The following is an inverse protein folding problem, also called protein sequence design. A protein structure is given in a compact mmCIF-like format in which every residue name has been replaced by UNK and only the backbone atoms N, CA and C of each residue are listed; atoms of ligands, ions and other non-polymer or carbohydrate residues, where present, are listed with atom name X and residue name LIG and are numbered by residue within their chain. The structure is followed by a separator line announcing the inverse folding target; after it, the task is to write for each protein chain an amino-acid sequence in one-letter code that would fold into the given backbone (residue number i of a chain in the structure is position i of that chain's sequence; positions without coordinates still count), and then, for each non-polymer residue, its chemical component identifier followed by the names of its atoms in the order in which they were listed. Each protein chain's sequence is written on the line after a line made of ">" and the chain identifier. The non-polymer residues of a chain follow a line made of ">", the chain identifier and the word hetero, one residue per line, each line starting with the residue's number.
data_IF_032836872948
#
_entry.id   IF_032836872948
#
_cell.length_a   1.000
_cell.length_b   1.000
_cell.length_c   1.000
_cell.angle_alpha   90.00
_cell.angle_beta   90.00
_cell.angle_gamma   90.00
#
_symmetry.space_group_name_H-M   'P 1'
#
loop_
_entity.id
_entity.type
_entity.pdbx_description
1 polymer ?
#
# COMPACT_ATOMS: atom_id res chain seq x y z
N UNK A 1 35.03 31.81 -11.29
CA UNK A 1 34.17 32.51 -10.65
C UNK A 1 33.84 31.65 -9.36
N UNK A 2 34.03 32.27 -8.22
CA UNK A 2 34.16 31.61 -6.84
C UNK A 2 32.80 32.08 -6.09
N UNK A 3 31.54 31.23 -5.95
CA UNK A 3 30.56 30.77 -4.94
C UNK A 3 30.58 30.80 -3.60
N UNK A 4 30.96 32.00 -2.60
CA UNK A 4 31.18 31.29 -1.36
C UNK A 4 30.04 30.70 -0.80
N UNK A 5 30.01 29.94 0.02
CA UNK A 5 29.27 28.72 0.89
C UNK A 5 28.73 29.56 2.55
N UNK A 6 27.75 30.39 2.47
CA UNK A 6 27.07 30.74 3.73
C UNK A 6 26.45 29.52 4.38
N UNK A 7 27.15 29.28 5.51
CA UNK A 7 26.43 28.16 6.57
C UNK A 7 26.01 29.44 7.49
N UNK A 8 24.55 29.30 7.79
CA UNK A 8 23.42 29.43 8.64
C UNK A 8 23.28 28.49 9.68
N UNK A 9 24.14 28.76 10.95
CA UNK A 9 23.73 27.90 12.01
C UNK A 9 22.47 28.45 12.84
N UNK A 10 21.70 27.53 13.24
CA UNK A 10 20.43 28.21 14.12
C UNK A 10 20.43 27.45 15.04
N UNK A 11 21.08 27.84 16.46
CA UNK A 11 21.10 26.96 17.65
C UNK A 11 19.87 27.85 18.00
N UNK A 12 18.81 26.39 18.78
CA UNK A 12 17.63 26.47 19.30
C UNK A 12 17.95 25.94 20.96
N UNK A 13 18.20 26.71 22.50
CA UNK A 13 17.71 26.14 23.56
C UNK A 13 16.63 26.02 23.79
N UNK A 14 16.40 24.72 24.51
CA UNK A 14 15.52 24.83 24.86
C UNK A 14 15.27 24.19 26.39
N UNK A 15 14.61 25.37 27.29
CA UNK A 15 14.94 25.52 28.67
C UNK A 15 13.92 24.74 29.54
N UNK A 16 14.43 23.84 30.09
CA UNK A 16 13.85 22.37 30.94
C UNK A 16 13.29 23.08 32.27
N UNK A 17 11.73 23.45 32.73
CA UNK A 17 10.98 24.08 33.78
C UNK A 17 10.32 22.46 33.97
N UNK A 18 10.90 21.91 35.15
CA UNK A 18 10.47 21.24 36.34
C UNK A 18 9.34 21.48 37.01
N UNK A 19 8.63 20.87 37.62
CA UNK A 19 7.52 20.75 38.71
C UNK A 19 7.13 19.94 38.70
N UNK A 20 7.17 18.99 40.44
CA UNK A 20 7.37 18.22 41.09
C UNK A 20 5.57 18.61 42.23
N UNK A 21 5.73 17.74 42.93
CA UNK A 21 4.76 17.26 44.08
C UNK A 21 3.11 17.30 43.76
N UNK A 22 2.61 16.05 44.15
CA UNK A 22 1.47 15.45 44.94
C UNK A 22 0.80 14.14 45.34
N UNK A 23 1.60 13.81 45.94
CA UNK A 23 1.16 12.68 46.75
C UNK A 23 -0.30 13.13 47.57
N UNK A 24 -1.07 12.09 47.16
CA UNK A 24 -3.14 12.37 48.02
C UNK A 24 -2.91 10.86 48.30
N UNK A 25 -3.14 10.80 49.72
CA UNK A 25 -3.77 9.03 50.20
C UNK A 25 -5.33 8.59 49.86
N UNK A 26 -5.78 7.78 49.35
CA UNK A 26 -6.96 6.69 50.61
C UNK A 26 -7.77 7.56 50.75
N UNK A 27 -9.21 6.77 49.88
CA UNK A 27 -10.27 6.16 50.99
C UNK A 27 -11.39 5.47 50.10
N UNK A 28 -11.19 4.57 50.72
CA UNK A 28 -12.67 3.20 50.51
C UNK A 28 -13.89 3.89 50.58
N UNK A 29 -14.89 3.83 49.75
CA UNK A 29 -15.94 3.35 49.42
C UNK A 29 -16.76 2.47 48.64
N UNK A 30 -17.64 1.89 49.07
CA UNK A 30 -18.16 0.31 48.14
C UNK A 30 -19.60 1.19 47.97
N UNK A 31 -20.15 0.71 46.88
CA UNK A 31 -21.51 1.01 45.91
C UNK A 31 -22.76 0.97 46.35
N UNK A 32 -23.53 2.08 46.02
CA UNK A 32 -24.79 1.54 46.17
C UNK A 32 -25.62 0.59 44.95
N UNK A 33 -26.44 -0.09 44.92
CA UNK A 33 -26.96 -0.96 44.18
C UNK A 33 -27.99 0.07 43.42
N UNK A 34 -28.67 -0.92 41.97
CA UNK A 34 -29.42 -0.92 41.19
C UNK A 34 -30.46 0.13 40.77
N UNK A 35 -30.20 0.21 39.37
CA UNK A 35 -31.47 0.30 38.79
C UNK A 35 -31.70 -0.77 37.45
N UNK A 36 -32.30 -1.57 37.39
CA UNK A 36 -32.32 -2.00 36.29
C UNK A 36 -33.38 -1.42 35.28
N UNK A 37 -33.14 -0.59 34.27
CA UNK A 37 -34.31 0.05 33.37
C UNK A 37 -34.55 -0.52 32.17
N UNK A 38 -35.10 -1.49 31.63
CA UNK A 38 -34.91 -1.68 30.53
C UNK A 38 -35.84 -0.50 29.89
N UNK A 39 -35.07 -0.37 28.72
CA UNK A 39 -36.48 0.17 27.37
C UNK A 39 -36.83 -0.73 26.40
N UNK A 40 -37.51 -1.17 26.18
CA UNK A 40 -37.96 -2.02 24.95
C UNK A 40 -37.85 -1.11 24.40
N UNK A 41 -37.89 -1.50 22.46
CA UNK A 41 -38.27 -0.87 21.47
C UNK A 41 -37.47 -0.37 20.78
N UNK A 42 -37.73 -1.23 19.48
CA UNK A 42 -37.46 -0.90 17.86
C UNK A 42 -37.02 0.30 17.39
N UNK A 43 -35.79 0.14 16.74
CA UNK A 43 -35.31 0.40 15.72
C UNK A 43 -34.33 -0.75 14.82
N UNK A 44 -35.08 -2.00 14.21
CA UNK A 44 -34.89 -2.69 13.26
C UNK A 44 -34.53 -1.92 12.09
N UNK A 45 -33.60 -0.96 11.76
CA UNK A 45 -32.81 -0.48 10.52
C UNK A 45 -32.07 -1.41 9.87
N UNK A 46 -33.24 -1.89 8.46
CA UNK A 46 -32.18 -2.95 7.68
C UNK A 46 -31.67 -1.57 7.06
N UNK A 47 -30.15 -2.23 7.26
CA UNK A 47 -29.05 -2.04 6.41
C UNK A 47 -29.36 -2.86 5.30
N UNK A 48 -29.62 -2.17 4.27
CA UNK A 48 -29.76 -1.88 2.99
C UNK A 48 -28.38 -2.65 2.79
N UNK A 49 -28.07 -3.42 2.46
CA UNK A 49 -26.46 -4.24 1.47
C UNK A 49 -26.95 -3.74 0.64
N UNK A 50 -26.64 -2.50 -0.19
CA UNK A 50 -26.32 -2.01 -1.75
C UNK A 50 -25.10 -3.09 -1.68
N UNK A 51 -25.10 -4.25 -2.73
CA UNK A 51 -24.87 -4.92 -3.16
C UNK A 51 -24.59 -4.48 -4.73
N UNK A 52 -23.13 -3.55 -3.79
CA UNK A 52 -22.76 -3.32 -5.12
C UNK A 52 -21.86 -4.09 -5.91
N UNK A 53 -22.51 -4.66 -6.60
CA UNK A 53 -21.76 -6.25 -7.89
C UNK A 53 -20.39 -4.74 -8.29
N UNK A 54 -18.98 -4.96 -7.61
CA UNK A 54 -17.78 -4.43 -8.49
C UNK A 54 -17.36 -5.35 -9.09
N UNK A 55 -18.15 -4.68 -10.66
CA UNK A 55 -17.40 -5.66 -11.84
C UNK A 55 -15.73 -5.43 -11.53
N UNK A 56 -15.44 -6.36 -10.99
CA UNK A 56 -13.77 -6.72 -10.87
C UNK A 56 -13.33 -5.70 -12.46
N UNK A 57 -12.46 -4.81 -12.36
CA UNK A 57 -11.37 -4.28 -13.82
C UNK A 57 -11.05 -5.40 -14.21
N UNK A 58 -10.65 -5.22 -15.76
CA UNK A 58 -10.27 -5.93 -16.49
C UNK A 58 -9.28 -6.06 -16.42
N UNK A 59 -7.92 -5.63 -15.51
CA UNK A 59 -6.29 -5.39 -14.83
C UNK A 59 -6.93 -6.66 -13.98
N UNK A 60 -8.05 -6.31 -12.87
CA UNK A 60 -7.90 -7.56 -11.88
C UNK A 60 -7.86 -8.78 -12.05
N UNK A 61 -9.04 -8.85 -13.18
CA UNK A 61 -9.30 -10.08 -13.75
C UNK A 61 -7.97 -10.57 -14.59
N UNK A 62 -7.18 -9.59 -15.48
CA UNK A 62 -5.85 -10.13 -15.75
C UNK A 62 -4.89 -10.31 -14.56
N UNK A 63 -4.62 -9.87 -13.78
CA UNK A 63 -3.82 -10.73 -12.33
C UNK A 63 -4.27 -11.53 -12.11
N UNK A 64 -5.94 -11.94 -11.55
CA UNK A 64 -6.37 -13.30 -11.21
C UNK A 64 -6.18 -14.43 -12.18
N UNK A 65 -5.97 -13.97 -13.99
CA UNK A 65 -5.87 -15.06 -14.41
C UNK A 65 -4.04 -15.28 -14.65
N UNK A 66 -3.17 -14.43 -14.69
CA UNK A 66 -1.81 -14.63 -14.44
C UNK A 66 -1.35 -14.99 -13.71
N UNK A 67 -2.26 -15.48 -12.02
CA UNK A 67 -1.63 -15.74 -11.05
C UNK A 67 -2.38 -17.33 -10.69
N UNK A 68 -3.23 -17.59 -11.67
CA UNK A 68 -3.70 -18.99 -11.46
C UNK A 68 -3.04 -19.76 -11.40
N UNK A 69 -3.44 -20.81 -9.92
CA UNK A 69 -2.63 -21.71 -9.93
C UNK A 69 -1.23 -21.40 -9.37
N UNK A 70 -0.61 -20.46 -9.00
CA UNK A 70 0.08 -19.55 -8.69
C UNK A 70 -0.23 -19.64 -6.76
N UNK A 71 1.08 -20.51 -6.06
CA UNK A 71 0.39 -19.90 -4.23
C UNK A 71 1.01 -18.35 -3.93
N UNK A 72 0.51 -17.65 -3.69
CA UNK A 72 0.37 -16.42 -3.05
C UNK A 72 -0.56 -15.92 -1.59
N UNK A 73 0.28 -15.33 -1.05
CA UNK A 73 0.20 -14.79 0.03
C UNK A 73 -1.57 -13.99 0.09
N UNK A 74 -2.24 -13.64 0.94
CA UNK A 74 -3.54 -13.36 0.63
C UNK A 74 -3.53 -11.91 0.09
N UNK A 75 -4.26 -11.35 -0.64
CA UNK A 75 -3.82 -10.18 -1.26
C UNK A 75 -5.19 -8.92 -1.44
N UNK A 76 -4.78 -7.86 -1.35
CA UNK A 76 -5.98 -6.90 -1.05
C UNK A 76 -5.55 -6.32 -2.66
N UNK A 77 -6.69 -4.95 -3.29
CA UNK A 77 -6.68 -3.96 -3.66
C UNK A 77 -6.02 -2.69 -3.46
N UNK A 78 -4.61 -1.96 -3.52
CA UNK A 78 -4.74 -0.94 -3.04
C UNK A 78 -6.10 0.11 -3.45
N UNK A 79 -5.54 0.82 -2.12
CA UNK A 79 -7.09 1.90 -2.26
C UNK A 79 -6.77 3.01 -2.99
N UNK A 80 -7.23 3.66 -4.35
CA UNK A 80 -6.82 4.24 -5.25
C UNK A 80 -6.63 5.59 -4.58
N UNK A 81 -6.64 6.07 -3.70
CA UNK A 81 -6.09 7.56 -3.12
C UNK A 81 -4.27 7.10 -2.41
N UNK A 82 -4.48 6.16 -2.34
CA UNK A 82 -2.82 5.53 -1.91
C UNK A 82 -2.04 5.94 -3.28
N UNK A 83 -3.06 5.57 -4.54
CA UNK A 83 -1.69 4.81 -5.67
C UNK A 83 -1.09 6.59 -5.89
N UNK A 84 -1.22 7.56 -6.25
CA UNK A 84 -0.02 8.61 -6.38
C UNK A 84 0.82 8.88 -5.85
N UNK A 85 0.07 9.27 -4.22
CA UNK A 85 1.82 8.88 -2.98
C UNK A 85 2.63 7.60 -3.32
N UNK A 86 2.05 7.02 -3.79
CA UNK A 86 2.93 5.55 -3.91
C UNK A 86 4.01 5.42 -4.86
N UNK A 87 3.34 5.56 -5.91
CA UNK A 87 3.68 5.23 -7.04
C UNK A 87 4.75 6.38 -7.61
N UNK A 88 3.71 7.64 -7.75
CA UNK A 88 3.81 9.21 -8.04
C UNK A 88 3.60 8.95 -9.66
N UNK A 89 3.14 7.94 -9.90
CA UNK A 89 2.72 8.17 -11.77
C UNK A 89 1.15 9.27 -11.54
N UNK A 90 1.07 10.08 -12.62
CA UNK A 90 0.22 11.18 -12.91
C UNK A 90 -0.92 9.83 -13.49
N UNK A 91 -1.79 9.64 -13.21
CA UNK A 91 -3.23 9.08 -13.55
C UNK A 91 -3.75 9.53 -14.47
N UNK A 92 -3.59 10.61 -15.39
CA UNK A 92 -4.03 11.01 -16.56
C UNK A 92 -3.27 10.59 -17.60
N UNK A 93 -1.93 9.76 -17.52
CA UNK A 93 -1.00 8.73 -18.73
C UNK A 93 -1.62 7.52 -18.51
N UNK A 94 -2.55 6.95 -17.78
CA UNK A 94 -3.19 5.73 -17.27
C UNK A 94 -4.74 5.98 -17.78
N UNK A 95 -4.84 4.56 -18.82
CA UNK A 95 -6.05 4.06 -19.27
C UNK A 95 -6.84 3.40 -17.97
N UNK A 96 -6.22 2.87 -17.04
CA UNK A 96 -6.75 1.29 -16.04
C UNK A 96 -4.72 1.36 -15.59
N UNK A 97 -5.30 1.35 -13.94
CA UNK A 97 -4.25 0.78 -13.22
C UNK A 97 -4.74 0.00 -12.29
N UNK A 98 -4.33 -1.66 -12.06
CA UNK A 98 -4.65 -2.22 -10.76
C UNK A 98 -3.70 -2.70 -9.35
N UNK A 99 -3.32 -2.28 -8.71
CA UNK A 99 -2.10 -2.60 -7.97
C UNK A 99 -3.11 -3.49 -6.43
N UNK A 100 -2.37 -5.30 -6.78
CA UNK A 100 -2.66 -6.23 -5.43
C UNK A 100 -1.56 -6.03 -4.45
N UNK A 101 -1.49 -5.86 -3.24
CA UNK A 101 -0.45 -6.18 -2.38
C UNK A 101 -0.93 -7.10 -0.96
N UNK A 102 0.05 -7.47 -0.49
CA UNK A 102 0.02 -8.11 0.38
C UNK A 102 -0.59 -7.82 1.48
N UNK A 103 -2.37 -8.39 2.37
CA UNK A 103 -2.65 -7.79 3.66
C UNK A 103 -1.67 -8.19 4.78
N UNK A 104 -0.77 -8.58 4.34
CA UNK A 104 0.29 -8.76 5.79
C UNK A 104 1.49 -7.91 5.46
N UNK A 105 1.85 -7.41 6.35
CA UNK A 105 2.77 -6.13 6.89
C UNK A 105 4.45 -6.65 6.82
N UNK A 106 4.28 -8.16 6.83
CA UNK A 106 5.84 -9.30 6.61
C UNK A 106 5.60 -9.98 5.84
N UNK A 107 4.72 -9.38 4.50
CA UNK A 107 5.01 -10.06 3.09
C UNK A 107 5.11 -9.05 2.22
N UNK A 108 6.37 -9.02 1.45
CA UNK A 108 6.37 -7.69 0.30
C UNK A 108 6.06 -8.00 -0.86
N UNK A 109 4.98 -9.49 -1.28
CA UNK A 109 4.76 -9.20 -2.57
C UNK A 109 3.85 -8.15 -2.92
N UNK A 110 3.90 -8.08 -3.79
CA UNK A 110 2.95 -6.87 -5.00
C UNK A 110 3.11 -7.47 -6.51
N UNK A 111 1.71 -7.02 -6.99
CA UNK A 111 1.54 -7.42 -8.07
C UNK A 111 0.65 -6.17 -8.80
N UNK A 112 1.30 -5.12 -9.54
CA UNK A 112 0.68 -4.48 -10.50
C UNK A 112 0.31 -4.46 -11.76
N UNK A 113 -0.48 -3.85 -12.54
CA UNK A 113 -0.43 -3.62 -13.85
C UNK A 113 -0.84 -2.46 -14.32
N UNK A 114 -0.45 -1.78 -14.98
CA UNK A 114 -0.86 -0.44 -15.51
C UNK A 114 -1.11 -0.59 -16.90
N UNK A 115 -2.28 0.00 -17.24
CA UNK A 115 -2.64 0.07 -18.90
C UNK A 115 -2.45 1.69 -19.25
N UNK A 116 -1.92 1.83 -20.16
CA UNK A 116 -0.88 3.10 -21.23
C UNK A 116 -2.35 3.66 -21.53
N UNK A 117 -2.60 4.91 -22.16
CA UNK A 117 -3.19 5.76 -22.59
C UNK A 117 -2.25 5.89 -23.80
N UNK A 118 -1.41 5.72 -24.21
CA UNK A 118 -0.34 5.38 -25.22
C UNK A 118 1.21 5.36 -24.76
N UNK A 119 1.55 4.27 -25.71
CA UNK A 119 2.41 3.36 -25.38
C UNK A 119 3.89 4.71 -25.18
N UNK A 120 4.24 5.59 -25.39
CA UNK A 120 5.26 6.66 -25.79
C UNK A 120 4.94 7.35 -23.64
N UNK A 121 4.37 7.09 -23.34
CA UNK A 121 4.63 7.78 -21.79
C UNK A 121 4.87 6.32 -20.74
N UNK A 122 5.37 5.37 -21.34
CA UNK A 122 6.00 4.07 -20.93
C UNK A 122 6.89 4.64 -19.85
N UNK A 123 7.88 5.41 -20.38
CA UNK A 123 9.06 5.95 -19.39
C UNK A 123 8.89 6.38 -17.67
N UNK A 124 7.52 7.06 -18.00
CA UNK A 124 6.92 8.27 -16.87
C UNK A 124 6.40 6.73 -16.22
N UNK A 125 5.85 5.92 -16.26
CA UNK A 125 5.27 4.96 -15.51
C UNK A 125 6.33 3.94 -14.93
N UNK A 126 7.64 3.14 -15.88
CA UNK A 126 8.74 3.06 -15.28
C UNK A 126 9.53 3.47 -14.44
N UNK A 127 9.71 4.96 -14.19
CA UNK A 127 9.97 6.01 -12.63
C UNK A 127 9.02 5.93 -12.17
N UNK A 128 8.00 5.54 -11.75
CA UNK A 128 7.02 5.64 -10.89
C UNK A 128 7.16 4.09 -10.29
N UNK A 129 7.59 2.91 -11.08
CA UNK A 129 7.76 1.55 -10.97
C UNK A 129 9.49 1.52 -10.03
N UNK A 130 10.24 2.12 -10.41
CA UNK A 130 11.27 2.71 -9.96
C UNK A 130 11.49 3.35 -8.61
N UNK A 131 10.59 4.31 -8.75
CA UNK A 131 10.46 4.77 -7.13
C UNK A 131 9.71 3.90 -6.23
N UNK A 132 9.02 3.28 -6.67
CA UNK A 132 8.25 2.03 -5.72
C UNK A 132 8.78 1.47 -5.22
N UNK A 133 9.81 0.87 -5.89
CA UNK A 133 11.12 -0.40 -5.25
C UNK A 133 11.83 0.27 -4.93
N UNK A 134 12.24 1.33 -5.05
CA UNK A 134 13.19 2.22 -4.09
C UNK A 134 12.44 2.01 -2.67
N UNK A 135 11.40 2.85 -2.72
CA UNK A 135 11.07 2.92 -1.61
C UNK A 135 10.63 1.42 -0.33
N UNK A 136 10.24 0.58 -1.11
CA UNK A 136 10.12 -1.08 -0.65
C UNK A 136 11.68 -1.76 0.07
N UNK A 137 12.86 -1.18 -1.01
CA UNK A 137 14.38 -1.21 -0.53
C UNK A 137 14.56 -1.02 0.64
N UNK A 138 14.09 0.57 0.78
CA UNK A 138 14.31 1.10 1.96
C UNK A 138 13.47 0.81 3.73
N UNK A 139 12.45 0.29 3.05
CA UNK A 139 11.53 -0.13 3.97
C UNK A 139 11.86 -1.25 4.54
N UNK A 140 12.52 -3.02 3.79
CA UNK A 140 12.71 -3.69 3.50
C UNK A 140 14.31 -4.24 4.44
N UNK A 141 15.35 -3.38 3.84
CA UNK A 141 16.73 -3.18 3.95
C UNK A 141 16.72 -3.77 5.25
N UNK A 142 16.12 -3.39 6.44
CA UNK A 142 16.80 -4.13 7.92
C UNK A 142 15.66 -4.49 8.60
N UNK A 143 14.71 -5.77 8.19
CA UNK A 143 13.30 -6.29 8.58
C UNK A 143 13.81 -7.66 8.51
N UNK A 144 13.47 -7.84 7.31
CA UNK A 144 12.70 -9.43 6.99
C UNK A 144 14.10 -9.84 5.85
N UNK A 145 15.33 -10.01 5.82
CA UNK A 145 15.84 -10.86 4.97
C UNK A 145 15.67 -11.34 3.33
N UNK A 146 14.76 -12.24 3.83
CA UNK A 146 14.16 -13.22 2.40
C UNK A 146 12.88 -11.90 1.95
N UNK A 147 12.46 -11.14 2.91
CA UNK A 147 11.40 -10.20 1.84
C UNK A 147 12.28 -9.26 1.39
N UNK A 148 13.01 -8.91 1.76
CA UNK A 148 14.29 -7.59 0.89
C UNK A 148 15.01 -8.48 -0.11
N UNK A 149 15.69 -9.61 -0.16
CA UNK A 149 15.33 -9.93 -1.13
C UNK A 149 14.98 -10.63 -2.22
N UNK A 150 13.23 -10.52 -2.17
CA UNK A 150 12.26 -10.69 -3.22
C UNK A 150 11.89 -9.46 -3.44
N UNK A 151 12.38 -8.22 -2.99
CA UNK A 151 12.28 -6.66 -3.44
C UNK A 151 13.18 -6.10 -4.62
N UNK A 152 14.34 -7.22 -4.22
CA UNK A 152 15.42 -6.50 -4.86
C UNK A 152 15.31 -7.78 -6.14
N UNK A 153 14.74 -8.84 -6.28
CA UNK A 153 14.48 -9.81 -7.17
C UNK A 153 13.24 -8.69 -7.77
N UNK A 154 12.70 -8.22 -7.96
CA UNK A 154 11.51 -7.57 -8.73
C UNK A 154 11.27 -7.84 -10.53
N UNK A 155 10.40 -8.27 -10.92
CA UNK A 155 10.53 -8.12 -11.89
C UNK A 155 9.57 -6.79 -13.00
N UNK A 156 10.09 -6.58 -14.10
CA UNK A 156 8.63 -5.67 -15.04
C UNK A 156 8.65 -6.55 -16.21
N UNK A 157 7.64 -6.63 -16.99
CA UNK A 157 7.50 -6.78 -18.47
C UNK A 157 6.39 -5.53 -19.05
N UNK A 158 6.93 -5.43 -20.55
CA UNK A 158 6.17 -4.90 -21.08
C UNK A 158 5.13 -5.43 -22.33
N UNK A 159 3.72 -5.45 -22.71
CA UNK A 159 3.69 -5.74 -23.69
C UNK A 159 2.60 -4.69 -24.36
N UNK A 160 2.45 -4.20 -25.47
CA UNK A 160 1.86 -3.37 -25.88
C UNK A 160 2.15 -1.81 -24.65
N UNK A 161 0.63 -1.73 -24.66
CA UNK A 161 0.39 -0.45 -23.22
C UNK A 161 -0.06 -0.91 -22.21
N UNK A 162 0.44 -2.29 -21.65
CA UNK A 162 0.42 -2.75 -20.42
C UNK A 162 1.88 -2.70 -19.93
N UNK A 163 2.32 -2.64 -18.59
CA UNK A 163 3.03 -2.69 -18.28
C UNK A 163 2.66 -3.81 -17.17
N UNK A 164 3.70 -4.35 -16.83
CA UNK A 164 3.55 -5.16 -15.45
C UNK A 164 4.64 -5.00 -14.49
N UNK A 165 4.50 -5.25 -13.31
CA UNK A 165 5.54 -4.93 -12.27
C UNK A 165 5.24 -6.01 -10.67
N UNK A 166 6.05 -6.82 -10.56
CA UNK A 166 5.96 -8.10 -9.74
C UNK A 166 6.71 -8.11 -8.84
N UNK A 167 6.43 -8.24 -6.98
CA UNK A 167 7.65 -8.64 -6.69
C UNK A 167 6.91 -10.01 -5.80
N UNK A 168 7.19 -11.11 -5.90
CA UNK A 168 7.23 -12.32 -5.88
C UNK A 168 8.25 -13.56 -5.66
N UNK A 169 8.06 -14.62 -5.30
CA UNK A 169 9.04 -15.68 -5.28
C UNK A 169 9.17 -16.63 -6.61
N UNK A 170 7.54 -16.65 -7.32
CA UNK A 170 7.05 -17.00 -8.46
C UNK A 170 7.05 -15.82 -9.55
N UNK A 171 7.79 -14.51 -9.48
CA UNK A 171 7.91 -13.70 -10.43
C UNK A 171 8.02 -13.77 -11.70
N UNK A 172 9.10 -15.02 -11.61
CA UNK A 172 9.26 -15.31 -13.33
C UNK A 172 8.23 -15.81 -14.08
N UNK A 173 7.30 -17.04 -13.56
CA UNK A 173 6.44 -17.68 -14.12
C UNK A 173 4.78 -16.72 -14.33
N UNK A 174 4.79 -15.64 -13.19
CA UNK A 174 3.87 -14.23 -13.77
C UNK A 174 4.33 -13.59 -14.64
N UNK A 175 5.61 -13.15 -15.19
CA UNK A 175 5.86 -12.70 -16.26
C UNK A 175 5.58 -13.81 -17.52
N UNK A 176 6.12 -15.02 -17.68
CA UNK A 176 5.83 -15.90 -18.47
C UNK A 176 4.01 -15.55 -18.87
N UNK A 177 3.40 -16.18 -17.84
CA UNK A 177 1.82 -15.94 -17.74
C UNK A 177 1.69 -14.43 -18.69
N UNK A 178 2.54 -13.44 -17.78
CA UNK A 178 1.61 -12.10 -18.42
C UNK A 178 2.03 -12.25 -20.18
N UNK A 179 2.94 -12.61 -20.86
CA UNK A 179 3.32 -12.63 -21.42
C UNK A 179 2.48 -13.20 -22.56
N UNK A 180 2.23 -14.43 -22.39
CA UNK A 180 1.50 -15.13 -23.37
C UNK A 180 -0.31 -15.36 -23.15
N UNK A 181 -0.81 -14.18 -22.17
CA UNK A 181 -1.91 -13.66 -22.16
C UNK A 181 -2.45 -12.60 -22.62
N UNK A 182 -1.79 -11.63 -22.39
CA UNK A 182 -1.76 -10.26 -23.12
C UNK A 182 -1.04 -10.51 -24.39
N UNK A 183 -1.90 -9.77 -25.25
CA UNK A 183 -1.95 -9.29 -27.07
C UNK A 183 -1.17 -8.37 -27.61
#
# INVERSE_FOLDING_TARGET
>A
MKIKKKVIAMMMTFAVVGSLVGCGQSDTQQPPETEVVTPEDNASGELEEDNVEVEASELANLITTITEGIELPNQIAMLPEMFADTYGIDTNLLKDYYVSISMMNVQATEIAVFELKDEKDADAVMAGIEKRQKALEEQWSSYLPEQYELVKNYKVAQKGNKILFVISDQADQIVDNFNNVVQ
#
